data_IF_600982988380
#
_entry.id   IF_600982988380
#
_cell.length_a   1.000
_cell.length_b   1.000
_cell.length_c   1.000
_cell.angle_alpha   90.00
_cell.angle_beta   90.00
_cell.angle_gamma   90.00
#
_symmetry.space_group_name_H-M   'P 1'
#
loop_
_entity.id
_entity.type
_entity.pdbx_description
1 polymer ?
#
# COMPACT_ATOMS: atom_id res chain seq x y z
N UNK A 1 10.49 12.52 4.97
CA UNK A 1 9.53 13.58 5.82
C UNK A 1 8.49 13.27 5.26
N UNK A 2 7.64 13.49 6.94
CA UNK A 2 6.21 12.89 6.64
C UNK A 2 5.28 14.70 6.57
N UNK A 3 4.66 14.47 5.91
CA UNK A 3 3.70 15.92 6.49
C UNK A 3 2.36 15.51 6.09
N UNK A 4 1.66 16.77 6.15
CA UNK A 4 0.20 16.70 6.48
C UNK A 4 -0.66 16.82 5.12
N UNK A 5 -1.55 16.16 4.86
CA UNK A 5 -2.02 16.23 3.23
C UNK A 5 -3.45 16.98 3.70
N UNK A 6 -3.85 17.25 2.92
CA UNK A 6 -5.31 17.93 2.87
C UNK A 6 -6.02 17.55 1.65
N UNK A 7 -7.75 17.58 1.74
CA UNK A 7 -8.39 16.90 1.08
C UNK A 7 -7.95 17.32 -0.59
N UNK A 8 -7.21 18.45 -0.83
CA UNK A 8 -7.49 19.15 -1.97
C UNK A 8 -6.19 18.08 -2.48
N UNK A 9 -5.14 18.28 -1.81
CA UNK A 9 -4.45 17.51 -2.22
C UNK A 9 -4.49 16.06 -2.68
N UNK A 10 -5.05 15.27 -2.02
CA UNK A 10 -5.50 13.87 -1.95
C UNK A 10 -6.47 13.56 -3.10
N UNK A 11 -7.35 14.39 -3.34
CA UNK A 11 -8.23 14.36 -4.48
C UNK A 11 -7.50 14.61 -5.59
N UNK A 12 -6.15 15.23 -5.89
CA UNK A 12 -5.44 15.23 -7.33
C UNK A 12 -4.06 14.48 -7.10
N UNK A 13 -3.85 13.38 -6.44
CA UNK A 13 -2.72 12.82 -6.44
C UNK A 13 -3.24 11.45 -7.32
N UNK A 14 -1.98 10.99 -7.87
CA UNK A 14 -1.64 10.30 -8.93
C UNK A 14 -2.42 8.76 -8.24
N UNK A 15 -1.59 8.41 -7.34
CA UNK A 15 -2.31 7.54 -6.56
C UNK A 15 -2.68 7.44 -4.74
N UNK A 16 -3.18 6.34 -4.14
CA UNK A 16 -3.34 6.91 -2.87
C UNK A 16 -4.09 5.24 -2.20
N UNK A 17 -3.21 5.30 -1.16
CA UNK A 17 -3.35 3.42 -0.99
C UNK A 17 -3.58 3.69 0.55
N UNK A 18 -4.26 2.53 0.90
CA UNK A 18 -4.43 2.43 2.83
C UNK A 18 -4.00 1.14 3.11
N UNK A 19 -3.38 1.13 4.31
CA UNK A 19 -1.67 0.53 5.17
C UNK A 19 -2.94 -0.13 6.21
N UNK A 20 -2.64 -1.47 6.42
CA UNK A 20 -3.35 -2.31 7.69
C UNK A 20 -3.02 -3.33 7.73
N UNK A 21 -3.05 -4.16 8.71
CA UNK A 21 -2.78 -5.45 9.10
C UNK A 21 -4.05 -6.63 8.09
N UNK A 22 -5.16 -6.41 8.26
CA UNK A 22 -6.34 -6.51 7.86
C UNK A 22 -6.12 -6.19 6.21
N UNK A 23 -6.16 -4.88 6.25
CA UNK A 23 -6.12 -4.15 4.50
C UNK A 23 -5.35 -4.18 4.15
N UNK A 24 -3.93 -4.94 4.01
CA UNK A 24 -2.73 -5.34 3.67
C UNK A 24 -1.92 -3.98 3.37
N UNK A 25 -1.34 -3.46 1.65
CA UNK A 25 -1.37 -2.77 0.91
C UNK A 25 -2.69 -2.62 0.06
N UNK A 26 -3.85 -1.89 0.17
CA UNK A 26 -4.38 -1.43 -0.51
C UNK A 26 -5.06 -0.28 -1.44
N UNK A 27 -4.96 0.00 -2.59
CA UNK A 27 -5.03 0.77 -3.24
C UNK A 27 -6.64 1.64 -2.87
N UNK A 28 -6.45 2.64 -3.11
CA UNK A 28 -7.63 3.74 -3.00
C UNK A 28 -7.97 4.05 -4.81
N UNK A 29 -9.43 3.67 -5.44
CA UNK A 29 -9.80 4.27 -6.43
C UNK A 29 -10.74 5.20 -6.63
N UNK A 30 -10.89 6.17 -5.33
CA UNK A 30 -12.23 6.80 -4.96
C UNK A 30 -11.96 7.80 -3.71
N UNK A 31 -12.03 8.76 -3.66
CA UNK A 31 -12.78 9.41 -1.81
C UNK A 31 -13.79 10.45 -2.29
N UNK A 32 -14.74 10.76 -1.89
CA UNK A 32 -15.93 11.60 -2.06
C UNK A 32 -16.48 11.64 -3.17
N UNK A 33 -16.95 10.94 -3.64
CA UNK A 33 -17.06 10.39 -5.27
C UNK A 33 -16.04 10.62 -6.31
N UNK A 34 -14.91 11.07 -5.79
CA UNK A 34 -13.92 12.04 -6.82
C UNK A 34 -12.94 11.07 -7.18
N UNK A 35 -12.45 10.47 -8.12
CA UNK A 35 -11.78 9.32 -8.87
C UNK A 35 -10.25 10.07 -8.43
N UNK A 36 -9.68 8.80 -7.74
CA UNK A 36 -7.96 9.52 -7.43
C UNK A 36 -7.54 9.01 -8.62
N UNK A 37 -6.24 9.53 -9.47
CA UNK A 37 -5.72 9.39 -11.01
C UNK A 37 -6.64 8.62 -11.67
N UNK A 38 -5.96 7.88 -12.53
CA UNK A 38 -7.14 7.08 -13.45
C UNK A 38 -8.07 6.30 -12.87
N UNK A 39 -8.22 5.92 -11.97
CA UNK A 39 -9.32 5.22 -11.08
C UNK A 39 -9.09 3.47 -11.30
N UNK A 40 -7.42 3.63 -11.25
CA UNK A 40 -7.05 1.82 -11.02
C UNK A 40 -6.41 2.11 -9.78
N UNK A 41 -5.42 0.76 -9.69
CA UNK A 41 -4.22 0.72 -9.02
C UNK A 41 -3.06 1.15 -10.14
N UNK A 42 -2.30 2.33 -9.71
CA UNK A 42 -1.45 2.28 -9.88
C UNK A 42 0.29 1.78 -9.93
N UNK A 43 1.29 2.08 -10.81
CA UNK A 43 2.11 0.77 -10.27
C UNK A 43 3.41 1.54 -9.54
N UNK A 44 3.41 2.85 -8.92
CA UNK A 44 3.76 2.56 -7.21
C UNK A 44 3.21 2.19 -6.16
N UNK A 45 2.08 2.04 -5.97
CA UNK A 45 0.85 0.93 -5.15
C UNK A 45 0.91 -0.24 -5.36
N UNK A 46 0.95 -1.10 -6.81
CA UNK A 46 1.40 -2.25 -7.28
C UNK A 46 3.00 -2.61 -6.55
N UNK A 47 3.58 -2.01 -6.50
CA UNK A 47 4.76 -2.63 -6.35
C UNK A 47 5.31 -2.11 -5.10
N UNK A 48 4.93 -1.73 -4.32
CA UNK A 48 4.30 -1.47 -2.30
C UNK A 48 4.02 -3.06 -1.97
N UNK A 49 3.01 -2.90 -2.56
CA UNK A 49 1.77 -4.15 -2.32
C UNK A 49 2.42 -5.75 -2.76
N UNK A 50 3.39 -5.75 -3.67
CA UNK A 50 4.26 -6.71 -3.86
C UNK A 50 4.92 -7.39 -3.52
N UNK A 51 5.98 -6.18 -2.93
CA UNK A 51 7.07 -6.17 -1.78
C UNK A 51 6.42 -6.65 -0.76
N UNK A 52 5.42 -5.90 0.00
CA UNK A 52 4.75 -6.05 0.98
C UNK A 52 4.14 -7.98 0.50
N UNK A 53 3.51 -8.29 0.41
CA UNK A 53 3.26 -9.55 0.04
C UNK A 53 4.54 -10.84 0.16
N UNK A 54 5.67 -10.36 -1.03
CA UNK A 54 6.68 -11.39 -0.41
C UNK A 54 7.64 -11.32 0.80
N UNK A 55 7.43 -10.22 1.22
CA UNK A 55 8.20 -9.92 2.92
C UNK A 55 7.06 -10.54 3.63
N UNK A 56 5.92 -10.79 3.36
CA UNK A 56 4.85 -11.27 4.54
C UNK A 56 4.72 -13.06 4.82
N UNK A 57 5.20 -13.50 3.10
CA UNK A 57 5.38 -14.46 2.81
C UNK A 57 6.36 -15.59 3.32
N UNK A 58 7.65 -14.35 3.63
CA UNK A 58 9.20 -14.55 3.83
C UNK A 58 10.01 -15.50 2.81
N UNK A 59 9.46 -14.51 1.57
CA UNK A 59 10.23 -15.12 0.34
C UNK A 59 11.13 -13.84 0.38
N UNK A 60 11.20 -12.54 0.75
CA UNK A 60 12.37 -11.88 1.34
C UNK A 60 13.40 -11.92 2.67
N UNK A 61 14.40 -12.17 2.11
CA UNK A 61 15.54 -12.53 3.35
C UNK A 61 15.96 -11.77 4.48
N UNK A 62 15.81 -10.51 3.70
CA UNK A 62 16.28 -9.32 4.20
C UNK A 62 14.92 -8.61 5.07
N UNK A 63 14.21 -9.50 5.85
CA UNK A 63 12.81 -9.10 6.15
C UNK A 63 12.35 -10.50 7.05
N UNK A 64 13.08 -11.31 7.08
CA UNK A 64 13.01 -12.71 8.00
C UNK A 64 12.35 -12.22 9.57
N UNK A 65 13.55 -11.46 10.04
CA UNK A 65 13.17 -11.01 11.31
C UNK A 65 11.99 -10.72 11.84
N UNK A 66 11.20 -10.12 10.85
CA UNK A 66 9.26 -10.01 10.81
C UNK A 66 8.60 -10.80 11.18
N UNK A 67 9.37 -12.24 10.95
CA UNK A 67 8.55 -13.40 10.62
C UNK A 67 8.95 -14.45 12.32
N UNK A 68 7.65 -14.62 13.00
CA UNK A 68 7.50 -15.74 13.37
C UNK A 68 7.31 -17.40 12.93
N UNK A 69 8.08 -17.93 12.86
CA UNK A 69 8.03 -19.50 12.03
C UNK A 69 7.28 -20.19 13.36
N UNK A 70 6.52 -20.69 13.16
CA UNK A 70 5.69 -21.76 14.13
C UNK A 70 6.26 -23.06 13.87
N UNK A 71 6.44 -23.87 12.92
CA UNK A 71 6.92 -25.03 12.40
C UNK A 71 7.75 -25.19 11.61
N UNK A 72 9.47 -26.03 11.80
CA UNK A 72 10.06 -26.09 11.02
C UNK A 72 10.07 -27.55 10.13
#
# INVERSE_FOLDING_TARGET
METDITRGRLYNADEALLTGTAAEVTPIREVDDRRIGDGKRGPVTKRIQEEYLTTVRGERQQYKRWLLYLYQ
#
